data_IF_602122106859
#
_entry.id   IF_602122106859
#
_cell.length_a   1.000
_cell.length_b   1.000
_cell.length_c   1.000
_cell.angle_alpha   90.00
_cell.angle_beta   90.00
_cell.angle_gamma   90.00
#
_symmetry.space_group_name_H-M   'P 1'
#
loop_
_entity.id
_entity.type
_entity.pdbx_description
1 polymer ?
#
# COMPACT_ATOMS: atom_id res chain seq x y z
N UNK A 1 -11.15 -5.35 14.30
CA UNK A 1 -11.28 -4.64 13.01
C UNK A 1 -9.61 -4.80 12.21
N UNK A 2 -10.11 -5.26 11.24
CA UNK A 2 -9.78 -5.23 9.73
C UNK A 2 -9.33 -3.76 9.63
N UNK A 3 -8.08 -3.32 9.14
CA UNK A 3 -7.59 -2.06 8.77
C UNK A 3 -8.04 -1.38 7.92
N UNK A 4 -8.35 0.26 7.49
CA UNK A 4 -8.64 0.59 6.49
C UNK A 4 -7.76 1.82 6.03
N UNK A 5 -7.58 2.38 4.95
CA UNK A 5 -6.10 3.32 4.64
C UNK A 5 -6.54 4.07 3.18
N UNK A 6 -6.10 4.82 3.04
CA UNK A 6 -6.31 5.61 1.77
C UNK A 6 -4.90 5.57 1.22
N UNK A 7 -4.99 4.68 0.27
CA UNK A 7 -3.51 4.43 -0.45
C UNK A 7 -4.01 4.95 -2.17
N UNK A 8 -2.81 4.69 -2.60
CA UNK A 8 -2.18 4.75 -4.20
C UNK A 8 -1.62 3.98 -4.90
N UNK A 9 -1.32 3.48 -6.07
CA UNK A 9 -0.36 3.26 -6.64
C UNK A 9 0.89 3.90 -7.61
N UNK A 10 1.66 4.16 -7.36
CA UNK A 10 2.73 4.83 -8.24
C UNK A 10 2.75 3.77 -9.39
N UNK A 11 2.97 4.32 -10.84
CA UNK A 11 2.49 3.81 -12.20
C UNK A 11 4.65 3.05 -12.29
N UNK A 12 5.12 3.58 -11.38
CA UNK A 12 6.31 3.37 -11.75
C UNK A 12 6.87 2.32 -10.32
N UNK A 13 7.18 0.61 -10.12
CA UNK A 13 7.31 0.07 -9.39
C UNK A 13 9.28 0.20 -9.05
N UNK A 14 10.14 1.38 -9.75
CA UNK A 14 10.99 1.45 -9.81
C UNK A 14 11.50 1.57 -8.25
N UNK A 15 13.19 1.82 -7.85
CA UNK A 15 13.11 2.10 -6.50
C UNK A 15 13.58 3.66 -6.26
N UNK A 16 13.77 3.84 -7.26
CA UNK A 16 14.32 5.10 -7.85
C UNK A 16 13.19 6.64 -8.17
N UNK A 17 12.37 6.46 -8.61
CA UNK A 17 11.28 8.02 -9.01
C UNK A 17 10.25 7.65 -8.53
N UNK A 18 10.21 8.85 -7.82
CA UNK A 18 8.67 8.95 -7.09
C UNK A 18 8.00 9.48 -8.30
N UNK A 19 6.70 9.45 -9.31
CA UNK A 19 5.93 9.87 -9.74
C UNK A 19 6.06 11.11 -10.60
N UNK A 20 6.10 10.62 -11.88
CA UNK A 20 5.79 11.91 -13.06
C UNK A 20 4.36 11.80 -13.48
N UNK A 21 4.14 9.90 -13.53
CA UNK A 21 2.93 9.36 -14.28
C UNK A 21 1.55 9.30 -13.35
N UNK A 22 0.57 9.60 -13.52
CA UNK A 22 -0.81 8.87 -12.80
C UNK A 22 -0.60 8.62 -11.75
N UNK A 23 -1.39 9.04 -10.25
CA UNK A 23 -1.28 8.07 -9.29
C UNK A 23 -2.65 7.68 -8.87
N UNK A 24 -3.14 6.45 -9.16
CA UNK A 24 -4.06 5.79 -8.79
C UNK A 24 -4.65 5.19 -7.20
N UNK A 25 -5.25 6.72 -7.16
CA UNK A 25 -5.53 6.78 -5.91
C UNK A 25 -6.98 5.48 -5.73
N UNK A 26 -6.93 5.08 -3.94
CA UNK A 26 -7.62 3.87 -3.85
C UNK A 26 -7.78 3.78 -2.49
N UNK A 27 -8.57 3.01 -1.58
CA UNK A 27 -8.57 2.24 -0.51
C UNK A 27 -7.84 1.12 -0.24
N UNK A 28 -7.09 0.90 0.70
CA UNK A 28 -6.52 -0.71 0.83
C UNK A 28 -7.30 -0.76 2.40
N UNK A 29 -8.19 -1.79 2.08
CA UNK A 29 -8.56 -2.53 3.44
C UNK A 29 -7.87 -3.56 3.77
N UNK A 30 -7.58 -3.86 4.96
CA UNK A 30 -6.91 -5.25 5.39
C UNK A 30 -7.88 -6.04 6.11
N UNK A 31 -8.49 -7.23 4.89
CA UNK A 31 -9.39 -8.37 5.73
C UNK A 31 -8.88 -9.29 6.36
N UNK A 32 -9.68 -10.34 6.49
CA UNK A 32 -9.24 -11.65 7.99
C UNK A 32 -8.38 -12.43 6.72
N UNK A 33 -8.70 -12.64 5.60
CA UNK A 33 -7.92 -13.43 4.44
C UNK A 33 -7.21 -13.09 3.76
N UNK A 34 -7.43 -11.61 3.18
CA UNK A 34 -6.73 -10.75 1.71
C UNK A 34 -6.63 -8.84 2.17
N UNK A 35 -5.77 -8.72 1.47
CA UNK A 35 -5.60 -7.57 1.57
C UNK A 35 -6.22 -6.68 0.17
N UNK A 36 -6.99 -6.15 0.20
CA UNK A 36 -7.91 -5.35 -0.90
C UNK A 36 -7.53 -3.90 -1.11
N UNK A 37 -6.70 -3.93 -2.67
CA UNK A 37 -7.02 -2.22 -3.01
C UNK A 37 -7.83 -2.11 -3.64
N UNK A 38 -8.93 -1.25 -3.51
CA UNK A 38 -10.00 -0.39 -4.33
C UNK A 38 -9.73 0.97 -4.70
N UNK A 39 -9.47 0.76 -6.33
CA UNK A 39 -9.56 2.20 -6.59
C UNK A 39 -10.70 3.13 -6.64
N UNK A 40 -10.49 4.43 -6.65
CA UNK A 40 -11.23 5.38 -6.32
C UNK A 40 -11.85 5.72 -7.98
N UNK A 41 -13.66 5.58 -8.27
CA UNK A 41 -13.98 5.56 -9.55
C UNK A 41 -14.15 5.00 -10.41
N UNK A 42 -14.16 3.61 -10.02
CA UNK A 42 -13.90 2.60 -11.00
C UNK A 42 -12.80 2.92 -11.96
N UNK A 43 -12.22 3.56 -11.84
CA UNK A 43 -10.57 3.05 -12.62
C UNK A 43 -9.60 2.75 -12.41
N UNK A 44 -9.90 1.64 -13.19
CA UNK A 44 -8.63 0.42 -12.66
C UNK A 44 -9.79 -0.81 -12.04
N UNK A 45 -8.82 -1.77 -12.01
CA UNK A 45 -9.54 -3.04 -11.63
C UNK A 45 -9.01 -3.11 -9.65
N UNK A 46 -10.15 -4.04 -9.16
CA UNK A 46 -9.89 -3.99 -8.08
C UNK A 46 -8.70 -5.09 -7.74
N UNK A 47 -7.46 -4.83 -6.55
CA UNK A 47 -6.75 -5.46 -6.79
C UNK A 47 -6.79 -6.65 -5.02
N UNK A 48 -6.99 -7.63 -4.84
CA UNK A 48 -6.70 -8.86 -3.91
C UNK A 48 -5.69 -9.77 -3.58
N UNK A 49 -5.12 -9.52 -3.04
CA UNK A 49 -4.01 -10.47 -2.47
C UNK A 49 -4.46 -11.18 -1.14
N UNK A 50 -4.14 -12.73 -1.34
CA UNK A 50 -4.02 -13.87 0.26
C UNK A 50 -3.05 -13.13 0.80
N UNK A 51 -3.39 -13.09 2.45
CA UNK A 51 -2.24 -12.60 2.81
C UNK A 51 -1.39 -14.06 3.53
N UNK A 52 -2.17 -15.31 3.01
CA UNK A 52 -0.97 -16.32 2.79
C UNK A 52 -0.32 -16.21 1.65
N UNK A 53 -0.02 -15.27 0.81
CA UNK A 53 0.74 -15.33 -0.20
C UNK A 53 1.94 -14.35 -0.03
N UNK A 54 1.93 -13.46 1.18
CA UNK A 54 2.12 -12.28 1.34
C UNK A 54 3.67 -12.77 2.03
N UNK A 55 4.91 -13.02 1.52
CA UNK A 55 6.48 -12.97 2.16
C UNK A 55 6.96 -12.06 2.23
N UNK A 56 7.03 -10.56 2.74
CA UNK A 56 7.91 -9.58 3.19
C UNK A 56 6.57 -8.26 2.84
N UNK A 57 6.48 -7.45 4.06
CA UNK A 57 6.04 -6.09 4.23
C UNK A 57 7.34 -5.12 4.65
N UNK A 58 7.56 -4.15 3.51
CA UNK A 58 8.53 -2.97 4.03
C UNK A 58 8.30 -1.63 3.78
N UNK A 59 8.63 -0.92 4.35
CA UNK A 59 8.42 0.59 4.54
C UNK A 59 9.82 1.08 3.95
N UNK A 60 9.24 2.24 3.09
CA UNK A 60 10.29 3.20 2.28
C UNK A 60 10.15 4.43 2.97
N UNK A 61 11.05 4.88 3.35
CA UNK A 61 11.55 5.94 3.66
C UNK A 61 11.25 7.40 2.91
N UNK A 62 10.90 7.59 1.64
CA UNK A 62 10.83 8.08 0.58
C UNK A 62 9.67 9.68 0.85
N UNK A 63 9.83 10.56 -0.32
CA UNK A 63 8.93 11.05 -0.11
C UNK A 63 8.00 11.28 -1.59
N UNK A 64 6.52 10.85 -1.71
CA UNK A 64 6.01 10.38 -0.30
C UNK A 64 6.06 8.88 0.70
N UNK A 65 6.15 8.67 1.41
CA UNK A 65 6.35 7.45 2.56
C UNK A 65 5.44 6.74 1.46
N UNK A 66 5.92 5.15 1.27
CA UNK A 66 5.76 3.94 0.25
C UNK A 66 5.81 2.55 1.53
N UNK A 67 4.51 1.92 1.62
CA UNK A 67 5.04 0.57 1.75
C UNK A 67 5.17 -0.41 0.11
N UNK A 68 5.56 -1.47 0.49
CA UNK A 68 5.83 -2.14 -0.70
C UNK A 68 5.55 -4.04 -0.06
N UNK A 69 4.88 -4.54 -0.28
CA UNK A 69 4.36 -6.03 -0.41
C UNK A 69 4.94 -6.90 -1.26
N UNK A 70 5.54 -7.78 -0.74
CA UNK A 70 5.92 -8.88 -1.86
C UNK A 70 5.28 -10.03 -1.74
N UNK A 71 4.91 -10.89 -2.37
CA UNK A 71 4.74 -12.00 -2.83
C UNK A 71 5.14 -12.99 -3.13
N UNK A 72 4.65 -14.51 -2.64
CA UNK A 72 5.51 -15.67 -3.10
C UNK A 72 5.52 -15.66 -4.82
N UNK A 73 4.48 -15.04 -5.42
CA UNK A 73 4.01 -15.65 -7.11
C UNK A 73 5.17 -14.60 -7.55
N UNK A 74 5.56 -13.46 -7.01
CA UNK A 74 6.13 -12.44 -7.86
C UNK A 74 4.98 -11.23 -7.97
N UNK A 75 3.86 -11.30 -7.43
CA UNK A 75 2.37 -10.28 -7.48
C UNK A 75 2.88 -9.29 -6.96
N UNK A 76 3.77 -8.82 -6.42
CA UNK A 76 3.57 -7.90 -5.12
C UNK A 76 2.95 -6.07 -5.34
N UNK A 77 3.03 -5.57 -4.43
CA UNK A 77 2.21 -4.14 -4.83
C UNK A 77 3.48 -3.40 -4.22
N UNK A 78 3.62 -1.80 -4.39
CA UNK A 78 4.40 -0.59 -4.24
C UNK A 78 2.99 0.19 -4.05
N UNK A 79 2.85 0.41 -2.84
CA UNK A 79 1.86 1.65 -2.46
C UNK A 79 2.19 2.83 -1.28
N UNK A 80 1.44 4.08 -1.90
CA UNK A 80 1.51 4.87 -1.04
C UNK A 80 0.44 4.79 -0.12
N UNK A 81 0.47 5.31 1.50
CA UNK A 81 -0.61 5.20 2.19
C UNK A 81 -0.90 6.35 2.50
N UNK A 82 -1.55 7.12 3.17
CA UNK A 82 -2.20 8.27 3.12
C UNK A 82 -3.00 8.80 4.23
N UNK A 83 -2.79 9.38 5.46
CA UNK A 83 -3.58 9.88 6.28
C UNK A 83 -5.43 10.11 6.07
N UNK A 84 -5.36 10.75 4.78
CA UNK A 84 -6.66 10.96 4.15
C UNK A 84 -6.52 11.45 2.69
N UNK A 85 -7.16 11.73 2.17
CA UNK A 85 -6.97 11.79 -0.08
C UNK A 85 -6.91 13.57 0.23
N UNK A 86 -6.88 14.67 1.14
CA UNK A 86 -6.33 15.57 0.94
C UNK A 86 -5.06 15.74 1.41
N UNK A 87 -4.15 14.66 1.88
CA UNK A 87 -2.94 13.92 2.11
C UNK A 87 -1.77 14.73 0.96
N UNK A 88 -1.19 15.80 0.93
CA UNK A 88 -0.12 16.07 -0.09
C UNK A 88 1.00 15.04 -0.69
N UNK A 89 1.10 14.88 -2.07
CA UNK A 89 1.90 14.13 -2.59
C UNK A 89 3.65 13.88 -2.46
N UNK A 90 3.45 15.17 -1.45
CA UNK A 90 5.18 15.70 -1.37
C UNK A 90 5.31 14.93 0.59
N UNK A 91 4.11 14.46 1.21
CA UNK A 91 4.56 14.86 2.28
C UNK A 91 5.44 13.70 2.94
N UNK A 92 5.75 14.20 4.33
CA UNK A 92 7.13 13.70 5.33
C UNK A 92 6.60 12.62 5.85
N UNK A 93 5.24 12.59 6.29
CA UNK A 93 4.70 11.93 7.50
C UNK A 93 4.36 10.56 7.39
N UNK A 94 5.26 9.79 8.25
CA UNK A 94 5.57 8.19 8.10
C UNK A 94 4.17 7.34 8.38
N UNK A 95 3.86 8.35 9.76
CA UNK A 95 2.95 7.43 10.48
C UNK A 95 1.49 6.69 10.31
N UNK A 96 1.10 7.03 9.62
CA UNK A 96 0.02 6.12 8.38
C UNK A 96 0.06 4.73 7.87
N UNK A 97 1.45 5.51 7.03
CA UNK A 97 2.83 3.97 6.59
C UNK A 97 2.91 2.92 7.50
N UNK A 98 3.65 3.31 8.78
CA UNK A 98 3.91 2.38 9.89
C UNK A 98 3.02 1.59 10.66
N UNK A 99 1.83 2.50 10.45
CA UNK A 99 0.57 1.93 11.58
C UNK A 99 0.04 0.76 10.44
N UNK A 100 0.56 1.11 9.15
CA UNK A 100 -0.11 -0.06 8.25
C UNK A 100 0.82 -1.05 8.12
N UNK A 101 2.00 -0.94 7.76
CA UNK A 101 3.21 -1.75 7.75
C UNK A 101 2.88 -2.62 9.44
N UNK A 102 2.43 -2.17 10.18
CA UNK A 102 2.52 -2.66 11.63
C UNK A 102 1.32 -3.46 11.76
N UNK A 103 0.26 -3.09 11.17
CA UNK A 103 -0.91 -3.98 10.81
C UNK A 103 -1.10 -5.42 10.00
N UNK A 104 -0.41 -5.02 8.64
CA UNK A 104 -0.44 -6.37 7.77
C UNK A 104 0.65 -7.05 8.34
N UNK A 105 2.14 -6.50 8.95
CA UNK A 105 3.08 -7.65 9.08
C UNK A 105 2.60 -8.34 10.58
N UNK A 106 1.73 -7.85 11.37
CA UNK A 106 1.10 -8.68 12.25
C UNK A 106 0.02 -9.81 11.83
N UNK A 107 -0.62 -9.48 11.12
CA UNK A 107 -1.74 -10.01 10.46
C UNK A 107 -0.98 -10.99 9.84
N UNK A 108 0.08 -11.24 8.77
CA UNK A 108 0.91 -12.09 8.09
C UNK A 108 1.74 -13.32 9.13
N UNK A 109 2.28 -12.82 10.25
CA UNK A 109 3.00 -13.36 10.92
C UNK A 109 4.72 -13.08 10.59
N UNK A 110 4.62 -11.18 9.85
CA UNK A 110 6.19 -11.01 9.93
C UNK A 110 6.24 -10.52 11.55
N UNK A 111 7.58 -10.80 12.12
CA UNK A 111 7.78 -9.95 13.00
C UNK A 111 9.41 -9.50 12.33
#
# INVERSE_FOLDING_TARGET
MTGVWVAGLPYSQRRTLPGRLCRLGGTLRLEDEELVFEPIGGIGRTRRLPLRQIVAVRAFADSPPRLSIETADGRGLVLMIAANRLTPVWTRDTSTRDRAVAAISRHVGLT
#
